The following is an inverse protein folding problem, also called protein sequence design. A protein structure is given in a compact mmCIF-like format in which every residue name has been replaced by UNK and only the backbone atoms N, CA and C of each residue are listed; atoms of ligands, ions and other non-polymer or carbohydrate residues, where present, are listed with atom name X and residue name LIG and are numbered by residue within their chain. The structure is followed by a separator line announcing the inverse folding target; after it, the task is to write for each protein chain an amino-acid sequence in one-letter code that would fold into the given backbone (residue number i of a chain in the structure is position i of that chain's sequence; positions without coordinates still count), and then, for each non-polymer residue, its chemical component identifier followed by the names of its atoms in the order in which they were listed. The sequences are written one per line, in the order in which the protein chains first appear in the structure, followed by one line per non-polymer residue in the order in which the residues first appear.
data_IF_065871639140
#
_entry.id   IF_065871639140
#
_cell.length_a   1.000
_cell.length_b   1.000
_cell.length_c   1.000
_cell.angle_alpha   90.00
_cell.angle_beta   90.00
_cell.angle_gamma   90.00
#
_symmetry.space_group_name_H-M   'P 1'
#
loop_
_entity.id
_entity.type
_entity.pdbx_description
1 polymer ?
#
# COMPACT_ATOMS: atom_id res chain seq x y z
N UNK A 1 0.85 40.81 7.52
CA UNK A 1 0.31 39.04 6.81
C UNK A 1 -0.52 39.02 5.63
N UNK A 2 -0.26 38.84 4.97
CA UNK A 2 -1.15 39.04 3.25
C UNK A 2 -1.72 37.69 3.20
N UNK A 3 -3.20 37.93 3.38
CA UNK A 3 -4.40 36.69 3.63
C UNK A 3 -4.16 35.70 2.22
N UNK A 4 -3.75 34.50 2.19
CA UNK A 4 -3.76 33.65 1.27
C UNK A 4 -4.84 32.75 1.13
N UNK A 5 -5.78 33.25 0.05
CA UNK A 5 -6.68 32.22 -0.46
C UNK A 5 -6.60 30.87 -1.53
N UNK A 6 -7.72 29.86 -1.45
CA UNK A 6 -7.84 29.20 -2.62
C UNK A 6 -8.90 28.90 -3.09
N UNK A 7 -9.31 28.74 -4.55
CA UNK A 7 -10.17 28.37 -5.62
C UNK A 7 -10.60 27.03 -5.43
N UNK A 8 -12.06 26.56 -5.03
CA UNK A 8 -12.29 25.48 -4.51
C UNK A 8 -13.30 25.63 -5.55
N UNK A 9 -13.60 24.11 -6.69
CA UNK A 9 -14.99 24.16 -7.56
C UNK A 9 -15.90 23.71 -6.02
N UNK A 10 -17.15 24.08 -6.44
CA UNK A 10 -18.28 23.74 -5.67
C UNK A 10 -18.89 22.00 -6.29
N UNK A 11 -18.70 21.42 -7.26
CA UNK A 11 -18.83 20.49 -7.74
C UNK A 11 -20.48 20.55 -8.73
N UNK A 12 -20.83 21.82 -8.65
CA UNK A 12 -22.03 22.19 -9.79
C UNK A 12 -20.89 23.01 -10.76
N UNK A 13 -22.04 22.74 -12.06
CA UNK A 13 -21.93 23.93 -13.01
C UNK A 13 -22.37 25.28 -12.90
N UNK A 14 -22.17 26.40 -14.06
CA UNK A 14 -23.07 27.61 -13.59
C UNK A 14 -24.41 26.77 -14.41
N UNK A 15 -25.95 27.90 -14.26
CA UNK A 15 -26.52 27.78 -14.66
C UNK A 15 -26.38 27.54 -16.16
N UNK A 16 -27.35 26.78 -17.44
CA UNK A 16 -27.28 26.97 -18.76
C UNK A 16 -25.90 26.64 -19.47
N UNK A 17 -24.76 26.28 -18.65
CA UNK A 17 -23.40 25.15 -19.70
C UNK A 17 -23.96 23.88 -19.23
N UNK A 18 -23.80 23.05 -20.01
CA UNK A 18 -23.53 21.82 -20.62
C UNK A 18 -22.32 21.58 -19.99
N UNK A 19 -22.51 19.87 -19.29
CA UNK A 19 -21.28 19.65 -18.88
C UNK A 19 -19.89 19.38 -20.09
N UNK A 20 -20.69 18.97 -21.40
CA UNK A 20 -19.02 18.81 -22.29
C UNK A 20 -19.01 20.10 -23.01
N UNK A 21 -19.53 21.38 -22.48
CA UNK A 21 -19.20 22.78 -22.89
C UNK A 21 -18.50 23.20 -21.50
N UNK A 22 -18.73 22.94 -20.33
CA UNK A 22 -17.68 23.28 -19.25
C UNK A 22 -16.69 22.68 -19.76
N UNK A 23 -16.40 21.34 -19.99
CA UNK A 23 -15.24 20.21 -20.31
C UNK A 23 -14.08 20.74 -21.28
N UNK A 24 -14.86 21.47 -22.36
CA UNK A 24 -14.22 21.66 -23.44
C UNK A 24 -13.76 23.24 -23.15
N UNK A 25 -14.25 23.93 -22.25
CA UNK A 25 -13.88 25.52 -22.07
C UNK A 25 -12.75 25.27 -21.08
N UNK A 26 -12.99 24.69 -20.23
CA UNK A 26 -11.85 24.30 -19.18
C UNK A 26 -10.05 23.55 -19.71
N UNK A 27 -10.98 22.47 -20.09
CA UNK A 27 -9.51 22.31 -20.81
C UNK A 27 -8.65 22.96 -22.08
N UNK A 28 -9.41 23.86 -22.50
CA UNK A 28 -9.04 24.67 -23.70
C UNK A 28 -8.42 26.02 -22.30
N UNK A 29 -8.40 26.31 -21.50
CA UNK A 29 -8.25 27.44 -20.07
C UNK A 29 -7.01 27.11 -19.90
N UNK A 30 -6.90 26.04 -20.03
CA UNK A 30 -5.72 25.20 -18.40
C UNK A 30 -4.68 24.48 -19.99
N UNK A 31 -5.05 24.08 -21.24
CA UNK A 31 -4.03 23.62 -22.03
C UNK A 31 -3.87 22.09 -21.63
N UNK A 32 -5.21 21.44 -21.13
CA UNK A 32 -5.14 20.48 -20.90
C UNK A 32 -5.99 19.31 -21.73
N UNK A 33 -5.77 18.06 -22.40
CA UNK A 33 -7.19 17.31 -22.85
C UNK A 33 -8.21 17.16 -21.82
N UNK A 34 -9.29 16.74 -22.71
CA UNK A 34 -10.75 16.67 -22.17
C UNK A 34 -10.64 15.86 -21.37
N UNK A 35 -9.88 14.45 -21.33
CA UNK A 35 -10.32 13.39 -20.58
C UNK A 35 -9.81 13.91 -18.98
N UNK A 36 -8.82 14.35 -18.78
CA UNK A 36 -8.48 15.32 -17.43
C UNK A 36 -9.66 15.92 -16.42
N UNK A 37 -10.17 16.67 -17.18
CA UNK A 37 -11.50 17.64 -16.90
C UNK A 37 -12.28 17.01 -16.69
N UNK A 38 -12.55 15.87 -17.60
CA UNK A 38 -14.01 14.96 -17.60
C UNK A 38 -14.46 14.24 -15.85
N UNK A 39 -13.06 13.76 -15.41
CA UNK A 39 -12.73 13.33 -14.42
C UNK A 39 -13.32 14.46 -12.65
N UNK A 40 -13.15 15.87 -13.20
CA UNK A 40 -13.22 16.71 -12.19
C UNK A 40 -14.59 17.33 -12.51
N UNK A 41 -15.31 17.51 -13.59
CA UNK A 41 -16.57 18.01 -13.93
C UNK A 41 -17.48 16.83 -13.77
N UNK A 42 -17.77 15.65 -14.02
CA UNK A 42 -18.65 14.43 -13.81
C UNK A 42 -18.77 14.29 -12.72
N UNK A 43 -17.62 14.26 -11.49
CA UNK A 43 -16.82 13.28 -10.44
C UNK A 43 -18.32 14.60 -9.14
N UNK A 44 -18.66 15.37 -9.91
CA UNK A 44 -19.93 16.12 -8.68
C UNK A 44 -19.41 16.91 -7.35
N UNK A 45 -18.01 16.59 -7.51
CA UNK A 45 -17.64 16.43 -5.79
C UNK A 45 -17.05 17.89 -5.56
N UNK A 46 -16.85 18.69 -4.82
CA UNK A 46 -16.17 20.06 -4.19
C UNK A 46 -14.53 19.60 -4.22
N UNK A 47 -13.91 20.61 -5.32
CA UNK A 47 -12.49 20.03 -5.15
C UNK A 47 -11.62 21.26 -5.21
N UNK A 48 -10.60 21.37 -4.43
CA UNK A 48 -9.55 22.82 -4.81
C UNK A 48 -8.78 22.28 -6.05
N UNK A 49 -9.40 23.70 -6.63
CA UNK A 49 -8.53 24.08 -8.25
C UNK A 49 -6.88 24.10 -8.13
N UNK A 50 -6.84 25.56 -6.84
CA UNK A 50 -5.36 26.02 -6.74
C UNK A 50 -5.33 26.85 -5.38
N UNK A 51 -4.68 26.74 -4.50
CA UNK A 51 -4.25 27.30 -3.57
C UNK A 51 -3.01 28.35 -3.25
N UNK A 52 -3.07 29.17 -2.05
CA UNK A 52 -1.99 29.97 -2.01
C UNK A 52 -1.57 30.91 -2.78
N UNK A 53 -2.98 31.20 -3.06
CA UNK A 53 -3.36 32.69 -4.16
C UNK A 53 -3.33 34.21 -3.08
N UNK A 54 -2.75 35.35 -3.78
CA UNK A 54 -3.49 36.44 -3.21
C UNK A 54 -4.63 36.87 -3.75
N UNK A 55 -5.32 37.70 -3.05
CA UNK A 55 -6.79 38.42 -3.26
C UNK A 55 -7.01 37.87 -4.42
N UNK A 56 -6.52 39.05 -5.62
CA UNK A 56 -6.27 39.31 -6.36
C UNK A 56 -6.49 38.28 -7.96
N UNK A 57 -5.20 37.53 -7.80
CA UNK A 57 -4.94 36.34 -8.92
C UNK A 57 -6.27 35.53 -8.11
N UNK A 58 -6.89 35.09 -6.84
CA UNK A 58 -8.15 34.34 -6.50
C UNK A 58 -8.81 34.90 -6.99
N UNK A 59 -9.25 36.14 -7.37
CA UNK A 59 -10.41 36.92 -8.12
C UNK A 59 -10.39 36.51 -9.42
N UNK A 60 -9.13 36.76 -10.55
CA UNK A 60 -8.96 36.33 -11.57
C UNK A 60 -8.96 34.86 -12.14
N UNK A 61 -8.76 33.72 -11.02
CA UNK A 61 -8.83 32.71 -10.98
C UNK A 61 -10.93 31.73 -11.45
N UNK A 62 -11.04 32.86 -10.07
CA UNK A 62 -12.93 32.76 -10.16
C UNK A 62 -13.40 33.20 -11.36
N UNK A 63 -13.24 34.49 -12.02
CA UNK A 63 -13.95 35.12 -13.35
C UNK A 63 -13.44 34.19 -14.07
N UNK A 64 -12.05 33.40 -14.60
CA UNK A 64 -11.76 33.00 -15.76
C UNK A 64 -13.03 31.40 -15.35
N UNK A 65 -12.61 30.89 -14.73
CA UNK A 65 -13.12 29.53 -14.52
C UNK A 65 -14.89 29.33 -14.51
N UNK A 66 -15.64 30.55 -13.98
CA UNK A 66 -16.78 30.76 -13.92
C UNK A 66 -17.31 31.33 -15.21
N UNK A 67 -16.65 31.89 -16.60
CA UNK A 67 -16.68 32.23 -17.76
C UNK A 67 -16.75 30.44 -18.71
N UNK A 68 -16.05 29.89 -17.63
CA UNK A 68 -15.49 28.68 -18.08
C UNK A 68 -16.98 27.69 -18.18
N UNK A 69 -17.76 27.65 -16.89
CA UNK A 69 -19.18 27.17 -17.15
C UNK A 69 -19.11 26.29 -15.53
N UNK A 70 -17.30 26.43 -14.27
CA UNK A 70 -17.63 26.00 -13.56
C UNK A 70 -18.46 27.29 -12.30
N UNK A 71 -19.15 26.43 -11.40
CA UNK A 71 -19.42 27.02 -10.03
C UNK A 71 -18.19 26.94 -9.21
N UNK A 72 -17.44 28.06 -8.39
CA UNK A 72 -16.43 28.05 -8.15
C UNK A 72 -16.60 29.37 -7.07
N UNK A 73 -15.62 28.89 -5.81
CA UNK A 73 -15.85 30.15 -4.21
C UNK A 73 -14.18 30.00 -4.42
N UNK A 74 -14.27 31.43 -3.71
CA UNK A 74 -12.45 31.15 -3.02
C UNK A 74 -13.07 31.22 -1.28
N UNK A 75 -11.64 30.29 -0.71
CA UNK A 75 -11.95 30.53 0.72
C UNK A 75 -10.60 30.56 0.92
N UNK A 76 -10.79 31.57 2.22
CA UNK A 76 -9.69 32.04 3.26
C UNK A 76 -8.94 30.85 3.63
N UNK A 77 -7.13 30.79 3.26
CA UNK A 77 -6.63 29.80 4.06
C UNK A 77 -6.32 30.30 5.31
N UNK A 78 -6.58 29.52 6.71
CA UNK A 78 -6.06 29.75 7.78
C UNK A 78 -4.45 29.33 7.71
N UNK A 79 -4.05 30.95 8.45
CA UNK A 79 -2.93 31.15 8.35
C UNK A 79 -2.13 29.52 9.62
N UNK A 80 -0.93 28.93 8.95
CA UNK A 80 -0.17 27.60 10.34
C UNK A 80 -0.25 28.25 11.54
N UNK A 81 -0.81 27.97 12.40
CA UNK A 81 -0.33 28.32 13.81
C UNK A 81 1.11 28.54 14.12
N UNK A 82 1.60 30.12 13.74
CA UNK A 82 2.58 30.45 13.95
C UNK A 82 2.24 30.65 15.41
N UNK A 83 3.40 30.18 16.91
CA UNK A 83 4.05 30.19 17.70
C UNK A 83 3.14 29.52 18.91
N UNK A 84 3.88 28.74 19.52
CA UNK A 84 3.94 27.74 20.64
C UNK A 84 4.27 29.21 22.08
N UNK A 85 3.29 29.70 22.22
CA UNK A 85 3.01 30.99 23.44
C UNK A 85 2.54 29.61 24.24
N UNK A 86 3.10 29.58 25.65
CA UNK A 86 2.42 29.50 26.14
C UNK A 86 1.05 30.62 26.48
N UNK A 87 0.31 30.11 26.90
CA UNK A 87 -0.89 30.81 27.43
C UNK A 87 -0.77 31.10 28.79
N UNK A 88 -1.39 32.44 29.27
CA UNK A 88 -1.22 32.72 30.57
C UNK A 88 -2.07 32.07 31.00
N UNK A 89 -1.45 31.64 32.87
CA UNK A 89 -2.71 31.09 33.29
C UNK A 89 -3.91 31.85 33.40
N UNK A 90 -5.07 31.17 33.12
CA UNK A 90 -6.34 32.03 33.37
C UNK A 90 -6.92 31.27 34.45
N UNK A 91 -7.44 31.85 35.43
CA UNK A 91 -8.04 31.65 36.38
C UNK A 91 -8.87 30.71 36.31
N UNK A 92 -9.16 29.40 36.97
CA UNK A 92 -10.00 28.30 36.67
C UNK A 92 -11.69 28.69 37.72
N UNK A 93 -12.65 29.31 36.70
CA UNK A 93 -13.74 29.24 36.72
C UNK A 93 -14.45 27.35 37.39
N UNK A 94 -15.22 27.75 38.51
CA UNK A 94 -15.74 25.98 38.38
C UNK A 94 -16.94 25.92 37.27
N UNK A 95 -16.20 24.75 36.68
CA UNK A 95 -17.11 24.12 36.26
C UNK A 95 -18.85 23.48 36.95
N UNK A 96 -20.06 23.83 36.27
CA UNK A 96 -20.89 23.38 36.85
C UNK A 96 -21.05 21.78 37.17
N UNK A 97 -21.04 21.22 38.16
CA UNK A 97 -21.25 19.64 38.26
C UNK A 97 -22.48 19.45 38.06
N UNK A 98 -22.96 19.04 36.84
CA UNK A 98 -23.60 17.92 36.35
C UNK A 98 -23.65 17.53 35.00
N UNK A 99 -22.02 16.15 35.16
CA UNK A 99 -21.79 15.69 34.09
C UNK A 99 -22.78 14.41 34.65
N UNK A 100 -23.34 13.58 33.87
CA UNK A 100 -23.64 11.81 33.90
C UNK A 100 -22.24 11.12 34.10
N UNK A 101 -22.23 10.58 35.65
CA UNK A 101 -21.09 10.14 35.52
C UNK A 101 -21.49 8.55 34.93
N UNK A 102 -20.23 8.52 34.03
CA UNK A 102 -20.22 7.28 33.25
C UNK A 102 -19.40 6.38 33.81
N UNK A 103 -20.07 5.22 34.31
CA UNK A 103 -19.34 4.40 34.66
C UNK A 103 -18.83 3.14 33.91
N UNK A 104 -18.93 3.17 32.88
CA UNK A 104 -17.63 2.54 31.97
C UNK A 104 -17.63 3.37 30.82
N UNK A 105 -16.31 3.40 30.67
CA UNK A 105 -15.25 3.85 29.44
C UNK A 105 -16.39 3.58 28.42
N UNK A 106 -16.61 4.50 27.05
CA UNK A 106 -17.60 4.52 26.16
C UNK A 106 -16.70 3.77 25.17
N UNK A 107 -15.26 4.03 25.29
CA UNK A 107 -14.12 3.51 23.61
C UNK A 107 -14.06 1.89 24.23
N UNK A 108 -13.61 1.53 25.45
CA UNK A 108 -13.18 0.04 26.08
C UNK A 108 -13.80 -0.68 26.43
N UNK A 109 -15.08 0.15 27.22
CA UNK A 109 -16.17 -0.69 28.38
C UNK A 109 -15.46 -1.38 29.67
N UNK A 110 -14.07 -0.20 29.62
CA UNK A 110 -13.29 -0.20 30.91
C UNK A 110 -14.12 0.48 32.29
N UNK A 111 -14.56 -0.33 33.74
CA UNK A 111 -14.93 0.48 35.02
C UNK A 111 -13.57 1.67 35.45
N UNK A 112 -12.84 2.11 34.76
CA UNK A 112 -11.86 2.67 35.63
C UNK A 112 -12.02 4.38 34.95
N UNK A 113 -12.63 4.97 35.20
CA UNK A 113 -12.18 6.42 34.87
C UNK A 113 -12.81 6.94 35.68
N UNK A 114 -12.06 8.20 35.63
CA UNK A 114 -11.88 8.49 36.96
C UNK A 114 -11.30 10.24 36.19
N UNK A 115 -12.08 11.12 37.21
CA UNK A 115 -11.54 12.55 36.64
C UNK A 115 -12.10 12.79 34.85
N UNK A 116 -12.78 12.01 34.31
CA UNK A 116 -13.28 11.54 32.88
C UNK A 116 -12.30 11.58 32.20
N UNK A 117 -11.17 10.95 32.64
CA UNK A 117 -9.79 9.93 32.44
C UNK A 117 -9.95 8.57 31.94
N UNK A 118 -9.85 8.04 31.20
CA UNK A 118 -10.26 5.90 31.03
C UNK A 118 -9.08 5.72 31.61
N UNK A 119 -8.68 5.20 32.86
CA UNK A 119 -7.28 4.75 33.21
C UNK A 119 -6.47 3.60 32.52
N UNK A 120 -7.41 2.66 31.53
CA UNK A 120 -7.37 1.47 30.57
C UNK A 120 -6.90 1.94 28.97
N UNK A 121 -7.60 3.36 28.89
CA UNK A 121 -7.03 3.26 27.31
C UNK A 121 -6.70 4.74 27.54
N UNK A 122 -6.67 5.87 27.95
CA UNK A 122 -6.30 7.30 28.32
C UNK A 122 -6.72 8.39 27.61
N UNK A 123 -8.28 8.39 27.12
CA UNK A 123 -9.19 8.54 26.47
C UNK A 123 -10.10 10.03 27.78
N UNK A 124 -10.16 10.93 27.43
CA UNK A 124 -10.92 12.11 27.58
C UNK A 124 -12.40 11.51 27.26
N UNK A 125 -13.39 11.10 28.31
CA UNK A 125 -15.00 10.76 28.07
C UNK A 125 -15.09 12.02 27.43
N UNK A 126 -15.53 13.46 27.57
CA UNK A 126 -16.17 13.62 27.95
C UNK A 126 -15.69 14.41 25.86
N UNK A 127 -14.13 14.28 25.54
CA UNK A 127 -14.14 14.87 24.06
C UNK A 127 -14.79 13.72 23.18
N UNK A 128 -14.87 12.05 23.68
CA UNK A 128 -14.69 11.18 22.71
C UNK A 128 -16.18 11.04 22.46
N UNK A 129 -17.63 11.67 23.49
CA UNK A 129 -18.64 11.69 23.66
C UNK A 129 -19.64 13.17 22.82
N UNK A 130 -18.93 14.16 22.41
CA UNK A 130 -18.29 14.89 21.78
C UNK A 130 -18.13 14.86 20.35
N UNK A 131 -17.67 13.80 19.95
CA UNK A 131 -16.76 13.68 18.50
C UNK A 131 -17.89 12.41 18.26
N UNK A 132 -18.27 11.72 18.70
CA UNK A 132 -19.16 10.52 18.66
C UNK A 132 -20.32 10.38 19.69
N UNK A 133 -21.66 11.13 19.21
CA UNK A 133 -23.04 11.49 20.11
C UNK A 133 -23.29 10.04 20.22
N UNK A 134 -24.25 9.38 21.45
CA UNK A 134 -24.84 7.79 21.56
C UNK A 134 -26.04 8.02 20.28
N UNK A 135 -26.08 7.45 19.46
CA UNK A 135 -27.30 7.63 18.90
C UNK A 135 -28.49 7.34 19.80
N UNK A 136 -29.71 7.74 19.98
CA UNK A 136 -30.11 7.65 21.04
C UNK A 136 -31.09 6.35 20.67
N UNK A 137 -31.23 5.41 21.80
CA UNK A 137 -31.70 4.18 21.08
C UNK A 137 -33.61 4.88 21.27
N UNK A 138 -34.23 3.93 20.40
CA UNK A 138 -35.44 4.40 20.07
C UNK A 138 -35.88 3.82 21.40
N UNK A 139 -37.19 4.39 22.25
CA UNK A 139 -38.20 4.26 23.12
C UNK A 139 -39.34 2.88 23.01
N UNK A 140 -39.40 1.74 24.05
CA UNK A 140 -40.25 0.92 22.97
C UNK A 140 -41.94 1.60 23.31
N UNK A 141 -42.28 1.60 21.87
CA UNK A 141 -43.53 1.17 21.65
C UNK A 141 -44.66 0.06 22.12
N UNK A 142 -45.02 0.11 22.89
CA UNK A 142 -46.27 -0.79 23.44
C UNK A 142 -47.07 -1.54 22.24
N UNK A 143 -47.51 -2.59 21.80
CA UNK A 143 -47.98 -2.72 21.02
C UNK A 143 -48.33 -4.77 21.05
N UNK A 144 -49.08 -5.53 21.24
CA UNK A 144 -49.46 -6.36 21.85
C UNK A 144 -48.94 -7.60 20.61
N UNK A 145 -48.89 -8.45 20.94
CA UNK A 145 -48.97 -10.09 20.62
C UNK A 145 -49.54 -10.75 18.89
N UNK A 146 -48.81 -11.76 19.56
CA UNK A 146 -49.61 -13.08 19.52
C UNK A 146 -48.65 -14.26 19.80
N UNK A 147 -48.62 -15.23 21.26
CA UNK A 147 -47.50 -16.62 20.75
C UNK A 147 -48.49 -17.25 19.75
N UNK A 148 -47.20 -18.69 19.87
CA UNK A 148 -47.17 -19.75 19.14
C UNK A 148 -46.58 -20.93 20.64
N UNK A 149 -47.29 -21.47 20.96
CA UNK A 149 -46.65 -22.12 21.78
C UNK A 149 -46.00 -23.67 20.88
N UNK A 150 -45.14 -24.46 20.94
CA UNK A 150 -45.02 -25.50 20.81
C UNK A 150 -44.01 -26.34 22.15
N UNK A 151 -43.96 -27.06 22.15
CA UNK A 151 -43.43 -27.68 23.36
C UNK A 151 -42.90 -29.03 22.71
N UNK A 152 -41.58 -29.41 22.91
CA UNK A 152 -40.75 -30.44 23.23
C UNK A 152 -39.43 -31.12 24.00
N UNK A 153 -39.25 -31.37 25.13
CA UNK A 153 -38.10 -31.29 25.95
C UNK A 153 -37.08 -32.34 25.54
N UNK A 154 -36.16 -31.92 26.01
CA UNK A 154 -35.43 -33.34 26.75
C UNK A 154 -34.10 -32.66 27.49
N UNK A 155 -33.68 -33.80 28.00
CA UNK A 155 -32.40 -32.63 29.08
C UNK A 155 -31.02 -33.08 28.40
N UNK A 156 -30.59 -32.40 29.40
CA UNK A 156 -29.08 -32.12 30.40
C UNK A 156 -27.71 -32.99 29.44
N UNK A 157 -26.71 -32.29 29.43
CA UNK A 157 -25.46 -33.02 29.55
C UNK A 157 -24.60 -31.42 30.07
N UNK A 158 -23.56 -31.89 30.92
CA UNK A 158 -22.70 -30.68 31.70
C UNK A 158 -21.53 -30.26 30.64
N UNK A 159 -21.21 -28.76 31.52
CA UNK A 159 -20.07 -28.04 31.39
C UNK A 159 -19.10 -29.04 30.44
N UNK A 160 -19.07 -27.88 29.15
CA UNK A 160 -18.23 -27.83 28.05
C UNK A 160 -17.72 -26.05 28.85
N UNK A 161 -16.75 -26.11 29.03
CA UNK A 161 -15.61 -24.71 29.31
C UNK A 161 -15.87 -23.86 27.74
N UNK A 162 -16.12 -22.97 27.63
CA UNK A 162 -16.25 -21.55 26.21
C UNK A 162 -14.51 -21.65 26.45
N UNK A 163 -13.92 -22.58 25.35
CA UNK A 163 -12.78 -22.18 24.67
C UNK A 163 -13.12 -20.87 24.10
N UNK A 164 -12.69 -19.68 24.01
CA UNK A 164 -12.43 -18.44 23.73
C UNK A 164 -12.81 -18.71 22.12
N UNK A 165 -13.46 -18.36 21.09
CA UNK A 165 -13.47 -18.17 19.96
C UNK A 165 -12.42 -17.26 19.75
N UNK A 166 -11.43 -17.77 18.48
CA UNK A 166 -10.33 -16.60 18.10
C UNK A 166 -10.88 -15.65 17.85
N UNK A 167 -11.03 -14.49 18.36
CA UNK A 167 -11.79 -13.08 18.13
C UNK A 167 -11.57 -12.68 16.79
N UNK A 168 -12.12 -12.07 16.36
CA UNK A 168 -11.77 -11.68 14.41
C UNK A 168 -10.39 -10.50 14.86
N UNK A 169 -9.57 -10.78 14.32
CA UNK A 169 -8.61 -10.14 14.24
C UNK A 169 -8.73 -8.20 13.38
N UNK A 170 -8.61 -7.33 14.67
CA UNK A 170 -9.73 -6.43 14.22
C UNK A 170 -9.07 -5.98 13.05
N UNK A 171 -9.65 -6.24 11.96
CA UNK A 171 -9.77 -5.54 10.32
C UNK A 171 -9.14 -4.18 10.36
N UNK A 172 -8.18 -3.40 9.60
CA UNK A 172 -7.96 -2.32 9.93
C UNK A 172 -9.06 -1.65 8.94
N UNK A 173 -9.35 -0.26 9.35
CA UNK A 173 -10.94 0.23 9.60
C UNK A 173 -10.69 0.64 7.56
N UNK A 174 -10.96 0.40 6.48
CA UNK A 174 -11.07 1.43 5.43
C UNK A 174 -9.86 0.07 4.09
N UNK A 175 -9.88 -1.31 4.51
CA UNK A 175 -9.62 -1.86 3.65
C UNK A 175 -10.70 -2.57 3.22
N UNK A 176 -11.18 -2.24 1.54
CA UNK A 176 -12.31 -2.84 1.20
C UNK A 176 -11.05 -4.30 0.59
N UNK A 177 -11.88 -5.45 0.96
CA UNK A 177 -11.25 -6.71 1.47
C UNK A 177 -11.26 -7.24 -0.25
N UNK A 178 -9.93 -7.88 -0.82
CA UNK A 178 -9.53 -7.74 -2.12
C UNK A 178 -10.37 -8.78 -2.51
N UNK A 179 -11.09 -8.15 -4.07
CA UNK A 179 -12.38 -8.55 -4.76
C UNK A 179 -11.78 -10.04 -5.20
N UNK A 180 -10.80 -10.45 -5.38
CA UNK A 180 -10.19 -11.64 -5.88
C UNK A 180 -9.08 -11.14 -7.29
N UNK A 181 -8.16 -12.45 -7.88
CA UNK A 181 -7.46 -11.76 -8.75
C UNK A 181 -7.96 -11.63 -10.24
N UNK A 182 -8.34 -10.55 -10.60
CA UNK A 182 -8.33 -9.99 -12.19
C UNK A 182 -7.77 -10.68 -13.38
N UNK A 183 -8.24 -10.91 -14.26
CA UNK A 183 -7.67 -10.81 -15.59
C UNK A 183 -6.99 -9.66 -16.16
N UNK A 184 -5.83 -9.02 -16.63
CA UNK A 184 -5.90 -7.35 -17.14
C UNK A 184 -5.17 -8.08 -18.70
N UNK A 185 -5.30 -7.04 -19.78
CA UNK A 185 -4.72 -7.39 -20.98
C UNK A 185 -3.56 -6.95 -20.53
N UNK A 186 -2.39 -7.55 -21.66
CA UNK A 186 -0.62 -7.22 -21.57
C UNK A 186 -0.40 -6.16 -21.67
N UNK A 187 -0.96 -5.49 -22.45
CA UNK A 187 -0.43 -3.99 -22.25
C UNK A 187 -0.50 -3.09 -21.05
N UNK A 188 -1.02 -3.51 -20.07
CA UNK A 188 -1.46 -2.87 -18.25
C UNK A 188 -0.27 -3.23 -18.27
N UNK A 189 1.06 -4.17 -18.21
CA UNK A 189 2.42 -3.98 -17.71
C UNK A 189 3.38 -3.03 -17.90
N UNK A 190 2.82 -2.44 -18.86
CA UNK A 190 3.48 -0.67 -19.44
C UNK A 190 2.76 0.25 -18.68
N UNK A 191 1.69 0.05 -18.84
CA UNK A 191 0.53 1.59 -18.22
C UNK A 191 1.01 1.00 -16.59
N UNK A 192 1.04 0.27 -16.28
CA UNK A 192 2.18 0.25 -14.59
C UNK A 192 3.27 0.57 -14.49
N UNK A 193 4.26 0.60 -15.61
CA UNK A 193 5.37 1.23 -14.93
C UNK A 193 4.82 2.90 -15.73
N UNK A 194 4.28 3.50 -16.45
CA UNK A 194 3.64 4.63 -16.71
C UNK A 194 3.29 5.38 -15.24
N UNK A 195 2.34 4.46 -14.97
CA UNK A 195 1.85 5.45 -13.53
C UNK A 195 2.58 4.86 -12.92
N UNK A 196 3.30 4.09 -12.04
CA UNK A 196 4.51 4.11 -11.14
C UNK A 196 5.59 5.51 -11.30
N UNK A 197 5.81 5.79 -12.75
CA UNK A 197 6.78 7.22 -12.57
C UNK A 197 5.74 7.87 -12.27
N UNK A 198 4.74 8.13 -12.65
CA UNK A 198 3.58 9.62 -12.09
C UNK A 198 3.75 9.47 -10.82
N UNK A 199 3.97 8.26 -9.76
CA UNK A 199 3.52 7.95 -7.98
C UNK A 199 5.13 8.97 -8.18
N UNK A 200 6.01 9.04 -8.57
CA UNK A 200 7.67 8.83 -8.61
C UNK A 200 7.67 10.57 -8.56
N UNK A 201 7.10 11.11 -9.98
CA UNK A 201 7.07 12.47 -10.39
C UNK A 201 6.79 13.45 -9.02
N UNK A 202 5.52 12.95 -8.75
CA UNK A 202 5.16 13.25 -7.46
C UNK A 202 5.75 13.96 -6.24
N UNK A 203 6.67 13.08 -5.86
CA UNK A 203 7.40 13.23 -4.56
C UNK A 203 8.96 12.20 -4.81
N UNK A 204 9.71 13.16 -6.08
CA UNK A 204 10.44 12.39 -6.32
C UNK A 204 11.87 12.08 -5.09
N UNK A 205 12.30 13.00 -4.44
CA UNK A 205 13.44 13.16 -3.48
C UNK A 205 12.68 12.08 -2.12
N UNK A 206 11.52 11.79 -2.28
CA UNK A 206 11.06 11.27 -1.09
C UNK A 206 11.39 9.59 -1.31
N UNK A 207 11.10 9.29 -2.52
CA UNK A 207 10.95 7.92 -3.58
C UNK A 207 12.49 7.62 -3.37
N UNK A 208 13.63 8.59 -3.85
CA UNK A 208 14.84 8.23 -3.99
C UNK A 208 15.41 7.90 -2.43
N UNK A 209 14.93 8.83 -1.70
CA UNK A 209 15.54 8.71 -0.51
C UNK A 209 15.06 7.10 0.24
N UNK A 210 13.61 6.57 0.07
CA UNK A 210 13.13 5.63 0.48
C UNK A 210 13.60 4.23 -0.12
N UNK A 211 14.25 4.48 -1.27
CA UNK A 211 14.55 3.40 -2.07
C UNK A 211 16.13 3.22 -1.76
N UNK A 212 16.67 4.31 -1.64
CA UNK A 212 18.36 4.15 -1.47
C UNK A 212 18.40 3.65 -0.33
N UNK A 213 17.79 4.09 0.53
CA UNK A 213 17.66 3.97 2.08
C UNK A 213 17.03 2.24 2.41
N UNK A 214 16.11 1.58 1.89
CA UNK A 214 15.88 -0.12 1.57
C UNK A 214 17.30 -0.61 0.80
N UNK A 215 17.70 -0.16 -0.14
CA UNK A 215 18.74 -0.93 -0.93
C UNK A 215 20.37 -1.19 0.23
N UNK A 216 20.61 0.29 1.22
CA UNK A 216 21.53 0.29 1.67
C UNK A 216 21.02 -0.96 3.00
N UNK A 217 20.33 -0.56 3.43
CA UNK A 217 19.66 -1.80 4.74
C UNK A 217 20.05 -3.07 4.02
N UNK A 218 19.49 -3.22 2.67
CA UNK A 218 19.58 -5.13 2.51
C UNK A 218 20.86 -5.30 2.63
N UNK A 219 21.69 -4.70 1.79
CA UNK A 219 23.32 -4.24 1.00
C UNK A 219 23.91 -4.09 2.32
N UNK A 220 23.46 -3.53 3.72
CA UNK A 220 24.51 -3.81 5.21
C UNK A 220 24.14 -5.25 5.67
N UNK A 221 22.97 -5.47 5.97
CA UNK A 221 22.42 -6.78 6.08
C UNK A 221 23.45 -7.83 5.20
N UNK A 222 23.58 -7.70 4.53
CA UNK A 222 23.85 -8.96 3.27
C UNK A 222 25.60 -9.03 3.52
N UNK A 223 25.70 -8.25 4.12
CA UNK A 223 27.74 -8.44 4.13
C UNK A 223 28.15 -9.56 5.10
N UNK A 224 26.84 -10.05 6.05
CA UNK A 224 27.31 -11.27 6.72
C UNK A 224 27.08 -12.35 6.33
N UNK A 225 28.10 -12.85 5.82
CA UNK A 225 27.93 -14.29 5.51
C UNK A 225 26.42 -15.29 5.58
N UNK A 226 25.75 -16.00 4.94
CA UNK A 226 25.08 -16.63 5.37
C UNK A 226 23.61 -15.97 6.24
N UNK A 227 24.05 -15.66 7.04
CA UNK A 227 23.21 -15.23 8.52
C UNK A 227 22.44 -13.89 7.43
N UNK A 228 22.97 -13.20 7.18
CA UNK A 228 22.83 -11.83 6.70
C UNK A 228 21.53 -12.00 5.39
N UNK A 229 21.86 -13.32 4.52
CA UNK A 229 21.00 -13.64 3.53
C UNK A 229 19.72 -13.82 4.22
N UNK A 230 19.57 -14.67 5.41
CA UNK A 230 18.13 -14.93 6.36
C UNK A 230 18.13 -13.98 7.08
N UNK A 231 18.45 -13.11 7.65
CA UNK A 231 17.85 -11.84 8.07
C UNK A 231 17.50 -10.82 7.17
N UNK A 232 17.77 -10.94 6.30
CA UNK A 232 17.58 -9.94 4.77
C UNK A 232 15.85 -10.55 4.30
N UNK A 233 15.96 -11.48 3.83
CA UNK A 233 14.83 -12.36 3.58
C UNK A 233 13.55 -12.36 4.60
N UNK A 234 13.85 -11.92 6.00
CA UNK A 234 12.72 -11.68 6.86
C UNK A 234 12.05 -10.40 6.84
N UNK A 235 13.55 -9.80 6.60
CA UNK A 235 13.04 -8.33 6.38
C UNK A 235 12.82 -7.44 5.49
N UNK A 236 13.14 -7.82 4.17
CA UNK A 236 12.61 -7.43 3.31
C UNK A 236 11.10 -7.38 2.64
N UNK A 237 10.56 -8.16 3.65
CA UNK A 237 8.68 -7.90 3.18
C UNK A 237 8.28 -6.91 3.98
N UNK A 238 9.32 -6.66 5.18
CA UNK A 238 8.31 -5.90 6.41
C UNK A 238 8.54 -4.67 5.73
N UNK A 239 9.89 -4.09 5.19
CA UNK A 239 10.39 -2.85 4.23
C UNK A 239 9.41 -2.42 3.00
N UNK A 240 9.60 -4.12 2.38
CA UNK A 240 8.61 -3.65 0.70
C UNK A 240 7.02 -3.28 1.36
N UNK A 241 6.52 -4.68 2.50
CA UNK A 241 5.25 -4.00 2.99
C UNK A 241 4.98 -2.27 3.39
N UNK A 242 6.13 -1.79 3.99
CA UNK A 242 6.19 -0.37 4.50
C UNK A 242 5.63 0.77 2.78
N UNK A 243 6.40 0.29 2.01
CA UNK A 243 6.79 0.90 0.66
C UNK A 243 5.38 0.90 -0.06
N UNK A 244 4.83 -0.16 -0.12
CA UNK A 244 3.22 -0.26 -0.60
C UNK A 244 2.11 0.29 0.63
N UNK A 245 2.43 0.78 1.45
CA UNK A 245 1.59 1.37 2.15
C UNK A 245 1.72 3.06 2.07
N UNK A 246 2.88 2.99 2.04
CA UNK A 246 3.19 4.41 1.49
C UNK A 246 2.83 5.19 0.20
N UNK A 247 3.38 4.24 -0.91
CA UNK A 247 2.41 4.22 -2.23
C UNK A 247 0.83 3.91 -2.43
N UNK A 248 0.27 3.37 -1.38
CA UNK A 248 -1.23 3.12 -1.09
C UNK A 248 -1.75 4.84 -0.53
N UNK A 249 -0.54 5.40 0.47
CA UNK A 249 -0.89 6.80 0.93
C UNK A 249 -0.60 7.58 -0.40
N UNK A 250 0.27 8.25 -0.87
CA UNK A 250 -0.10 8.37 -2.07
C UNK A 250 -1.07 8.74 -3.59
N UNK A 251 -1.73 7.36 -3.03
CA UNK A 251 -2.85 7.33 -4.32
C UNK A 251 -4.04 8.01 -3.32
N UNK A 252 -4.29 8.02 -2.13
CA UNK A 252 -5.01 8.54 -1.30
C UNK A 252 -4.92 10.46 -1.32
N UNK A 253 -4.15 11.07 -2.17
CA UNK A 253 -3.53 12.71 -1.91
C UNK A 253 -3.09 12.89 -0.97
N UNK A 254 -2.35 11.53 -0.19
CA UNK A 254 -1.77 12.38 0.95
C UNK A 254 0.15 11.47 0.88
N UNK A 255 1.10 12.84 1.89
CA UNK A 255 2.44 12.40 0.90
C UNK A 255 2.98 11.18 1.13
N UNK A 256 3.61 10.84 0.59
CA UNK A 256 5.17 9.76 1.51
C UNK A 256 5.76 10.55 1.98
N UNK A 257 5.78 9.57 2.99
CA UNK A 257 6.96 9.91 3.94
C UNK A 257 8.24 9.03 4.21
N UNK A 258 8.99 9.49 4.54
CA UNK A 258 10.22 8.47 5.23
C UNK A 258 9.83 7.05 6.25
N UNK A 259 9.02 7.78 6.95
CA UNK A 259 8.38 7.22 7.61
C UNK A 259 7.79 5.53 7.56
N UNK A 260 6.98 5.84 6.09
CA UNK A 260 6.68 4.89 5.50
C UNK A 260 7.43 3.35 5.07
N UNK A 261 8.74 3.22 5.27
CA UNK A 261 9.53 2.47 4.71
C UNK A 261 9.54 1.37 5.98
N UNK A 262 9.20 1.68 7.24
CA UNK A 262 9.00 1.09 8.65
C UNK A 262 7.72 1.27 8.72
N UNK A 263 6.42 1.18 8.20
CA UNK A 263 5.61 1.23 7.92
C UNK A 263 5.11 -0.30 8.43
N UNK A 264 5.53 -1.44 7.31
CA UNK A 264 5.48 -2.54 7.31
C UNK A 264 5.44 -3.05 8.97
N UNK A 265 6.66 -2.35 10.01
CA UNK A 265 6.28 -3.04 11.23
C UNK A 265 5.61 -2.48 11.89
N UNK A 266 4.40 -2.24 12.01
CA UNK A 266 3.08 -1.45 12.21
C UNK A 266 1.80 -2.03 11.46
N UNK A 267 2.07 -2.63 10.52
CA UNK A 267 1.52 -3.34 9.76
C UNK A 267 1.61 -4.79 10.01
N UNK A 268 0.81 -5.61 10.51
CA UNK A 268 1.13 -7.04 10.26
C UNK A 268 2.17 -7.69 10.33
N UNK A 269 3.42 -7.31 10.67
CA UNK A 269 4.84 -7.50 11.02
C UNK A 269 5.35 -9.14 11.27
N UNK A 270 4.44 -9.79 12.12
CA UNK A 270 4.34 -10.81 12.01
C UNK A 270 4.22 -11.49 10.91
N UNK A 271 3.17 -11.54 9.94
CA UNK A 271 2.83 -11.78 8.63
C UNK A 271 3.86 -11.62 7.90
N UNK A 272 4.22 -10.84 7.59
CA UNK A 272 5.17 -10.18 7.04
C UNK A 272 6.54 -10.92 7.33
N UNK A 273 7.22 -11.36 8.45
CA UNK A 273 7.87 -11.88 8.47
C UNK A 273 8.20 -13.50 8.13
N UNK A 274 6.58 -13.94 8.57
CA UNK A 274 6.06 -15.50 8.13
C UNK A 274 6.14 -15.12 6.56
N UNK A 275 5.84 -14.50 5.57
CA UNK A 275 5.64 -15.03 4.19
C UNK A 275 7.37 -14.64 3.93
N UNK A 276 8.31 -13.91 4.56
CA UNK A 276 9.95 -13.96 4.20
C UNK A 276 10.23 -15.20 4.73
N UNK A 277 9.78 -16.14 5.68
CA UNK A 277 10.06 -17.55 5.99
C UNK A 277 9.72 -18.35 5.02
N UNK A 278 8.31 -18.17 5.12
CA UNK A 278 7.80 -19.23 4.02
C UNK A 278 8.41 -19.59 2.64
N UNK A 279 8.61 -17.78 2.10
CA UNK A 279 9.96 -17.40 0.71
C UNK A 279 11.01 -18.24 1.05
N UNK A 280 11.85 -18.22 1.56
CA UNK A 280 13.05 -18.45 2.15
C UNK A 280 13.19 -19.84 1.86
N UNK A 281 12.24 -20.76 2.87
CA UNK A 281 12.02 -22.36 3.02
C UNK A 281 11.92 -22.73 1.64
N UNK A 282 11.02 -22.09 0.86
CA UNK A 282 10.72 -22.48 -0.52
C UNK A 282 11.77 -22.07 -1.44
N UNK A 283 12.34 -21.10 -1.29
CA UNK A 283 13.62 -21.11 -2.27
C UNK A 283 14.86 -22.44 -1.98
N UNK A 284 15.08 -22.41 -0.37
CA UNK A 284 15.86 -23.83 -0.09
C UNK A 284 15.34 -24.66 -0.66
N UNK A 285 14.32 -25.01 -0.64
CA UNK A 285 13.51 -26.89 -1.17
C UNK A 285 13.56 -26.38 -2.86
N UNK A 286 13.20 -25.52 -3.39
CA UNK A 286 13.56 -25.46 -4.46
C UNK A 286 14.67 -25.39 -5.29
N UNK A 287 15.47 -24.83 -4.15
CA UNK A 287 17.61 -25.15 -5.03
C UNK A 287 17.76 -26.56 -5.00
N UNK A 288 17.36 -27.78 -4.03
CA UNK A 288 18.02 -29.03 -3.55
C UNK A 288 18.19 -30.02 -4.70
N UNK A 289 16.95 -30.08 -5.74
CA UNK A 289 17.16 -30.62 -7.21
C UNK A 289 17.72 -30.32 -7.95
N UNK A 290 17.87 -29.04 -8.31
CA UNK A 290 19.43 -28.65 -8.98
C UNK A 290 20.75 -28.67 -8.61
N UNK A 291 21.05 -28.30 -7.20
CA UNK A 291 21.88 -28.70 -6.64
C UNK A 291 22.52 -30.38 -6.56
N UNK A 292 21.77 -31.07 -6.74
CA UNK A 292 21.99 -32.27 -6.42
C UNK A 292 22.01 -32.99 -7.93
N UNK A 293 21.44 -32.02 -9.10
CA UNK A 293 21.69 -32.60 -10.58
C UNK A 293 23.13 -31.90 -10.27
N UNK A 294 23.61 -30.63 -10.07
CA UNK A 294 24.75 -30.11 -10.77
C UNK A 294 25.95 -30.99 -9.65
N UNK A 295 25.76 -31.75 -8.19
CA UNK A 295 26.75 -32.10 -8.02
C UNK A 295 26.87 -33.71 -8.89
N UNK A 296 25.84 -34.37 -8.69
CA UNK A 296 25.97 -35.62 -9.52
C UNK A 296 26.51 -35.06 -11.26
N UNK A 297 26.40 -34.35 -11.94
CA UNK A 297 27.06 -33.83 -12.80
C UNK A 297 28.43 -33.71 -13.02
N UNK A 298 29.15 -32.32 -11.88
CA UNK A 298 30.37 -32.63 -11.45
C UNK A 298 31.30 -34.38 -11.45
N UNK A 299 30.37 -34.78 -10.70
CA UNK A 299 31.18 -36.43 -10.72
C UNK A 299 31.46 -37.16 -11.93
N UNK A 300 30.49 -36.83 -12.87
CA UNK A 300 30.87 -37.25 -13.94
C UNK A 300 31.94 -36.63 -15.26
N UNK A 301 32.34 -35.77 -14.54
CA UNK A 301 33.29 -34.62 -15.09
C UNK A 301 35.15 -35.22 -15.16
N UNK A 302 35.42 -35.34 -15.80
CA UNK A 302 36.81 -35.97 -15.78
C UNK A 302 37.93 -34.73 -15.72
N UNK A 303 38.44 -34.61 -13.94
CA UNK A 303 39.12 -33.59 -14.37
C UNK A 303 40.83 -33.56 -15.01
N UNK A 304 40.58 -34.75 -15.68
CA UNK A 304 42.32 -34.32 -16.16
C UNK A 304 41.90 -33.81 -17.75
N UNK A 305 40.44 -33.59 -18.21
CA UNK A 305 40.32 -33.17 -19.60
C UNK A 305 40.45 -31.30 -19.09
N UNK A 306 40.86 -30.86 -18.36
CA UNK A 306 41.58 -29.23 -18.40
C UNK A 306 42.88 -29.15 -18.53
N UNK A 307 43.70 -29.61 -19.56
CA UNK A 307 44.95 -28.85 -19.89
C UNK A 307 45.91 -28.08 -18.81
N UNK A 308 46.62 -28.04 -18.76
CA UNK A 308 47.47 -26.98 -18.14
C UNK A 308 47.30 -25.51 -19.16
N UNK A 309 47.04 -25.78 -20.44
CA UNK A 309 46.90 -24.16 -21.30
C UNK A 309 46.00 -23.85 -20.56
N UNK A 310 46.41 -22.28 -20.22
CA UNK A 310 45.13 -21.43 -19.66
C UNK A 310 43.81 -21.34 -20.92
N UNK A 311 44.51 -21.41 -22.36
CA UNK A 311 44.02 -21.11 -23.23
C UNK A 311 42.98 -22.15 -23.75
N UNK A 312 43.02 -23.68 -23.72
CA UNK A 312 42.43 -25.22 -23.50
C UNK A 312 41.71 -24.91 -22.27
N UNK A 313 42.09 -24.77 -21.23
CA UNK A 313 41.20 -24.41 -20.02
C UNK A 313 39.93 -23.52 -20.28
N UNK A 314 40.65 -22.03 -20.90
CA UNK A 314 39.35 -21.25 -20.97
C UNK A 314 37.89 -21.83 -21.77
N UNK A 315 38.76 -22.45 -22.81
CA UNK A 315 37.72 -23.42 -24.10
C UNK A 315 36.73 -23.86 -23.22
N UNK A 316 37.49 -24.71 -22.43
CA UNK A 316 37.36 -26.53 -21.93
C UNK A 316 35.85 -26.16 -20.89
N UNK A 317 36.52 -24.78 -20.02
CA UNK A 317 34.97 -24.11 -19.00
C UNK A 317 33.85 -23.57 -19.62
N UNK A 318 34.37 -23.04 -20.54
CA UNK A 318 33.25 -22.64 -21.72
C UNK A 318 32.08 -23.59 -22.19
N UNK A 319 33.03 -24.67 -22.31
CA UNK A 319 31.58 -25.64 -23.14
C UNK A 319 31.27 -26.48 -21.85
N UNK A 320 31.75 -26.50 -20.80
CA UNK A 320 31.55 -27.20 -19.64
C UNK A 320 30.45 -26.18 -19.27
N UNK A 321 30.26 -24.81 -19.29
CA UNK A 321 29.49 -24.19 -18.73
C UNK A 321 27.84 -24.03 -19.87
N UNK A 322 28.35 -24.39 -20.78
CA UNK A 322 27.17 -24.16 -21.35
C UNK A 322 26.87 -25.65 -22.02
N UNK A 323 27.27 -26.94 -21.29
CA UNK A 323 26.83 -28.66 -21.09
C UNK A 323 25.67 -28.18 -20.93
N UNK A 324 25.06 -29.46 -20.59
CA UNK A 324 23.95 -30.30 -19.88
C UNK A 324 23.96 -30.13 -18.50
N UNK A 325 25.37 -30.79 -18.12
CA UNK A 325 25.28 -30.34 -16.69
C UNK A 325 25.56 -29.24 -15.53
N UNK A 326 25.35 -27.88 -16.13
CA UNK A 326 25.03 -26.53 -15.97
C UNK A 326 24.24 -26.05 -16.25
N UNK A 327 23.71 -26.46 -17.33
CA UNK A 327 22.57 -25.67 -17.96
C UNK A 327 21.03 -26.59 -18.05
N UNK A 328 20.80 -27.57 -17.06
CA UNK A 328 19.84 -28.50 -16.62
C UNK A 328 19.61 -27.72 -15.16
N UNK A 329 20.67 -28.01 -14.46
CA UNK A 329 20.55 -27.41 -13.06
C UNK A 329 20.11 -26.31 -12.66
N UNK A 330 20.50 -25.35 -13.50
CA UNK A 330 19.83 -24.02 -13.75
C UNK A 330 18.29 -23.85 -14.35
N UNK A 331 18.08 -24.58 -15.57
CA UNK A 331 16.97 -24.77 -15.88
C UNK A 331 15.63 -25.11 -14.99
N UNK A 332 16.55 -25.95 -14.01
CA UNK A 332 15.23 -27.07 -12.90
C UNK A 332 15.07 -26.20 -11.94
N UNK A 333 16.31 -25.25 -11.48
CA UNK A 333 16.24 -24.25 -10.23
C UNK A 333 15.23 -22.99 -10.95
N UNK A 334 15.22 -22.45 -12.35
CA UNK A 334 14.40 -21.26 -12.82
C UNK A 334 13.24 -22.08 -12.85
N UNK A 335 12.44 -23.08 -13.25
CA UNK A 335 11.51 -23.70 -13.08
C UNK A 335 10.79 -24.09 -11.53
N UNK A 336 11.70 -24.28 -10.52
CA UNK A 336 10.78 -24.83 -9.38
C UNK A 336 10.86 -23.47 -8.26
N UNK A 337 11.88 -22.37 -8.76
CA UNK A 337 11.84 -21.16 -7.82
C UNK A 337 10.87 -20.17 -8.59
N UNK A 338 10.22 -20.09 -9.78
CA UNK A 338 9.69 -18.96 -10.70
C UNK A 338 7.91 -18.90 -9.33
N UNK A 339 7.70 -20.39 -9.36
CA UNK A 339 6.18 -21.03 -8.15
C UNK A 339 6.41 -19.81 -7.00
N UNK A 340 7.39 -20.06 -6.52
CA UNK A 340 7.50 -18.93 -5.60
C UNK A 340 8.27 -18.18 -5.20
N UNK A 341 8.76 -18.02 -6.65
CA UNK A 341 8.42 -15.93 -6.43
C UNK A 341 7.44 -15.15 -6.79
N UNK A 342 6.26 -16.19 -7.89
CA UNK A 342 5.35 -15.46 -7.93
C UNK A 342 3.89 -15.71 -6.87
N UNK A 343 4.28 -16.61 -6.05
CA UNK A 343 3.61 -16.69 -4.27
C UNK A 343 3.69 -15.36 -3.71
N UNK A 344 5.25 -14.82 -3.67
CA UNK A 344 6.00 -14.05 -2.96
C UNK A 344 5.82 -12.42 -3.47
N UNK A 345 5.63 -12.33 -4.88
CA UNK A 345 5.15 -10.85 -5.80
C UNK A 345 4.42 -10.10 -4.88
N UNK A 346 3.18 -10.09 -4.56
CA UNK A 346 2.23 -9.28 -4.35
C UNK A 346 2.05 -9.57 -2.64
N UNK A 347 2.60 -10.86 -2.08
CA UNK A 347 2.46 -11.09 -0.88
C UNK A 347 2.80 -9.94 0.18
N UNK A 348 3.69 -9.31 0.27
CA UNK A 348 3.87 -7.99 0.99
C UNK A 348 2.73 -6.96 1.27
N UNK A 349 2.22 -6.31 -0.10
CA UNK A 349 1.15 -5.12 -0.31
C UNK A 349 -0.32 -6.13 0.35
N UNK A 350 -0.26 -7.59 -0.32
CA UNK A 350 -2.00 -8.27 0.17
C UNK A 350 -1.79 -8.32 1.71
N UNK A 351 -0.47 -8.67 2.12
CA UNK A 351 -0.37 -8.45 4.05
C UNK A 351 -0.44 -6.93 4.34
N UNK A 352 0.53 -6.30 4.41
CA UNK A 352 0.10 -4.64 5.06
C UNK A 352 -0.77 -3.57 4.41
N UNK A 353 -1.56 -3.56 3.58
CA UNK A 353 -2.51 -2.99 3.12
C UNK A 353 -4.23 -3.88 3.01
N UNK A 354 -3.75 -5.31 2.78
CA UNK A 354 -5.57 -5.93 3.29
C UNK A 354 -5.22 -6.86 4.53
N UNK A 355 -4.28 -6.87 5.03
CA UNK A 355 -4.45 -7.48 6.19
C UNK A 355 -4.49 -8.66 6.44
N UNK A 356 -4.15 -9.49 5.11
CA UNK A 356 -4.45 -11.00 4.93
C UNK A 356 -3.23 -11.73 5.82
N UNK A 357 -3.31 -12.89 6.10
CA UNK A 357 -2.35 -13.81 6.73
C UNK A 357 -1.95 -14.41 5.82
N UNK A 358 0.08 -14.62 5.98
CA UNK A 358 0.80 -14.80 5.35
C UNK A 358 0.73 -16.03 3.95
N UNK A 359 0.30 -17.19 3.90
CA UNK A 359 -0.18 -18.45 3.64
C UNK A 359 -1.24 -17.79 2.35
N UNK A 360 -2.36 -17.36 2.61
CA UNK A 360 -3.01 -16.68 2.01
C UNK A 360 -3.15 -15.76 1.20
N UNK A 361 -1.87 -14.75 1.98
CA UNK A 361 -1.54 -13.64 0.89
C UNK A 361 -1.09 -14.52 -0.40
N UNK A 362 0.22 -15.48 -0.04
CA UNK A 362 0.77 -16.17 -0.88
C UNK A 362 0.12 -16.65 -1.98
N UNK A 363 -0.80 -17.97 -1.57
CA UNK A 363 -1.45 -18.04 -2.48
C UNK A 363 -2.48 -17.28 -3.36
N UNK A 364 -2.88 -15.89 -2.50
CA UNK A 364 -3.90 -15.22 -3.80
C UNK A 364 -2.63 -14.71 -4.57
N UNK A 365 -1.29 -14.33 -4.53
CA UNK A 365 -0.44 -13.48 -5.33
C UNK A 365 -0.31 -14.43 -6.37
N UNK A 366 0.42 -15.99 -6.27
CA UNK A 366 -0.11 -16.85 -7.27
C UNK A 366 -0.86 -17.16 -7.95
N UNK A 367 -1.96 -17.48 -7.76
CA UNK A 367 -3.33 -16.86 -8.40
C UNK A 367 -3.03 -15.49 -9.41
N UNK A 368 -2.77 -14.02 -8.73
CA UNK A 368 -2.86 -13.07 -9.44
C UNK A 368 -1.70 -13.68 -10.36
N UNK A 369 -0.42 -13.73 -10.10
CA UNK A 369 0.50 -14.28 -11.31
C UNK A 369 -0.03 -14.89 -12.13
N UNK A 370 -0.23 -16.10 -11.71
CA UNK A 370 -0.78 -16.67 -13.07
C UNK A 370 -1.90 -16.69 -13.83
N UNK A 371 -2.65 -16.04 -12.92
CA UNK A 371 -4.07 -15.02 -14.58
C UNK A 371 -3.43 -13.80 -15.12
N UNK A 372 -1.86 -13.58 -15.10
CA UNK A 372 -1.64 -12.19 -15.10
C UNK A 372 -0.28 -12.71 -16.08
N UNK A 373 -0.22 -13.88 -16.34
CA UNK A 373 1.58 -14.15 -16.69
C UNK A 373 2.03 -13.20 -17.88
N UNK A 374 1.26 -12.61 -19.08
CA UNK A 374 0.96 -11.77 -20.35
C UNK A 374 1.72 -10.59 -19.82
N UNK A 375 0.97 -9.67 -18.93
CA UNK A 375 1.12 -8.17 -18.11
C UNK A 375 2.19 -8.52 -17.42
N UNK A 376 2.74 -9.48 -16.54
CA UNK A 376 3.59 -9.50 -16.18
C UNK A 376 5.07 -9.61 -16.41
N UNK A 377 5.14 -10.41 -17.97
CA UNK A 377 5.76 -10.39 -18.73
C UNK A 377 6.67 -9.26 -19.40
N UNK A 378 5.32 -8.57 -20.04
CA UNK A 378 5.89 -7.07 -20.63
C UNK A 378 6.01 -6.67 -19.31
N UNK A 379 5.24 -6.04 -18.40
CA UNK A 379 5.87 -5.54 -17.02
C UNK A 379 7.82 -5.60 -16.94
N UNK A 380 8.21 -6.94 -16.76
CA UNK A 380 9.36 -7.72 -16.52
C UNK A 380 10.20 -7.14 -17.62
N UNK A 381 9.73 -7.20 -19.37
CA UNK A 381 10.99 -6.84 -20.29
C UNK A 381 11.02 -5.64 -20.05
N UNK A 382 10.12 -5.11 -19.71
CA UNK A 382 10.06 -3.42 -20.44
C UNK A 382 11.18 -2.80 -18.86
N UNK A 383 11.18 -3.18 -17.46
CA UNK A 383 11.05 -3.12 -16.90
C UNK A 383 12.90 -3.29 -16.68
N UNK A 384 13.21 -4.79 -17.12
CA UNK A 384 14.24 -5.02 -17.27
C UNK A 384 15.26 -3.76 -18.11
N UNK A 385 14.54 -3.45 -19.87
CA UNK A 385 15.15 -2.76 -20.60
C UNK A 385 15.60 -1.28 -19.93
N UNK A 386 14.71 -0.87 -19.45
CA UNK A 386 14.49 0.33 -18.34
C UNK A 386 16.23 0.34 -17.04
N UNK A 387 16.32 -0.89 -16.80
CA UNK A 387 16.82 -0.94 -15.97
C UNK A 387 18.36 -0.89 -16.35
N UNK A 388 18.56 -1.79 -17.98
CA UNK A 388 19.58 -1.71 -18.78
C UNK A 388 20.10 -0.21 -18.84
N UNK A 389 19.27 0.78 -19.38
CA UNK A 389 19.31 2.05 -19.91
C UNK A 389 19.79 2.92 -18.80
N UNK A 390 19.06 2.47 -17.66
CA UNK A 390 19.45 3.33 -16.03
C UNK A 390 20.19 3.01 -15.85
N UNK A 391 21.01 2.11 -16.14
CA UNK A 391 22.41 1.75 -15.46
C UNK A 391 23.70 2.13 -16.41
N UNK A 392 23.52 2.11 -17.75
CA UNK A 392 24.44 3.05 -18.36
C UNK A 392 25.12 4.30 -18.29
N UNK A 393 24.15 5.61 -17.62
CA UNK A 393 24.57 7.18 -16.83
C UNK A 393 25.63 6.26 -15.91
N UNK A 394 26.71 5.54 -15.59
CA UNK A 394 26.95 5.21 -14.17
C UNK A 394 26.03 4.97 -13.24
N UNK A 395 24.69 4.27 -13.06
CA UNK A 395 24.33 4.07 -12.26
C UNK A 395 23.00 4.80 -11.83
N UNK A 396 23.41 6.00 -12.41
CA UNK A 396 22.53 7.19 -12.08
C UNK A 396 20.98 7.25 -12.78
N UNK A 397 20.95 6.95 -13.33
CA UNK A 397 19.71 6.22 -14.12
C UNK A 397 18.79 5.45 -13.31
N UNK A 398 19.20 4.68 -12.25
CA UNK A 398 18.96 4.04 -11.56
C UNK A 398 17.97 4.33 -10.56
N UNK A 399 18.40 5.79 -9.75
CA UNK A 399 17.85 6.45 -9.08
C UNK A 399 16.46 6.39 -8.93
N UNK A 400 16.01 6.52 -10.62
CA UNK A 400 14.60 7.20 -11.25
C UNK A 400 14.14 5.54 -11.17
N UNK A 401 14.55 4.75 -11.80
CA UNK A 401 14.00 3.42 -12.45
C UNK A 401 13.27 2.66 -11.59
N UNK A 402 14.47 2.36 -10.53
CA UNK A 402 14.25 1.67 -9.06
C UNK A 402 12.62 1.81 -8.14
N UNK A 403 12.75 3.22 -7.83
CA UNK A 403 11.74 3.97 -7.35
C UNK A 403 10.40 3.82 -7.89
N UNK A 404 10.78 4.22 -9.76
CA UNK A 404 9.44 3.85 -10.19
C UNK A 404 8.70 2.47 -10.53
N UNK A 405 10.02 1.45 -10.61
CA UNK A 405 9.24 -0.02 -10.14
C UNK A 405 8.36 -0.04 -9.12
N UNK A 406 9.37 0.55 -8.00
CA UNK A 406 8.83 -0.43 -6.86
C UNK A 406 6.99 0.43 -6.69
N UNK A 407 7.13 1.53 -7.42
CA UNK A 407 5.94 2.19 -7.12
C UNK A 407 4.77 1.32 -8.29
N UNK A 408 5.07 1.24 -9.07
CA UNK A 408 4.54 0.76 -10.18
C UNK A 408 4.19 -1.22 -10.14
N UNK A 409 4.92 -1.43 -9.32
CA UNK A 409 4.31 -2.45 -8.56
C UNK A 409 3.23 -2.63 -7.45
N UNK A 410 3.00 -1.35 -6.80
CA UNK A 410 1.70 -0.93 -6.10
C UNK A 410 0.50 -0.85 -7.27
N UNK A 411 0.94 -0.03 -8.03
CA UNK A 411 0.18 0.27 -9.49
C UNK A 411 -0.54 -1.43 -10.11
N UNK A 412 0.05 -2.37 -10.08
CA UNK A 412 -0.10 -3.51 -10.26
C UNK A 412 -0.51 -4.61 -9.63
N UNK A 413 -0.82 -4.52 -8.36
CA UNK A 413 -0.90 -4.78 -7.27
C UNK A 413 -2.55 -4.48 -7.07
N UNK A 414 -2.99 -2.85 -7.00
CA UNK A 414 -4.03 -2.32 -7.35
C UNK A 414 -5.01 -2.89 -8.39
N UNK A 415 -4.39 -3.01 -9.40
CA UNK A 415 -5.32 -3.49 -10.89
C UNK A 415 -5.25 -4.78 -10.60
N UNK A 416 -4.86 -5.66 -10.07
CA UNK A 416 -5.08 -7.31 -10.23
C UNK A 416 -6.01 -7.49 -8.92
N UNK A 417 -6.21 -7.12 -8.08
CA UNK A 417 -6.38 -7.57 -7.02
C UNK A 417 -8.15 -6.43 -6.35
N UNK A 418 -7.86 -5.50 -6.61
CA UNK A 418 -8.74 -4.08 -6.60
C UNK A 418 -9.69 -3.21 -7.74
N UNK A 419 -10.71 -3.81 -8.34
CA UNK A 419 -11.16 -3.36 -9.61
C UNK A 419 -10.94 -1.57 -9.75
N UNK A 420 -10.67 -1.14 -8.54
CA UNK A 420 -10.42 0.91 -8.39
C UNK A 420 -8.68 0.83 -8.95
N UNK A 421 -8.10 1.49 -9.84
CA UNK A 421 -6.82 2.23 -9.56
C UNK A 421 -7.22 2.63 -11.39
#
# INVERSE_FOLDING_TARGET
MEKRFKVVYTGELQPYVSAQEAIRNVAALFKVSEDKIRGLVLGGHARSIKVNLDSATAARYVSALSKAGLAVRIEPMAAPPSDLHLAPTVPFEPVPENQPEVDKCPRCGAVAVRDGLCGACGIVVSKYLARFPAATEPSPATGAAPRIDDDSGSPGSPHALPWAEPTPETTPRGAEAPTGPHAVSAGQGWDWINRGFWHFKTNPWTWILVTVSYALIIMILSLVPLLGGVVASLIAPILTGGLMVGANEQAHDRPLGFQHLFAGFSNNAGQLVAAGALYLVGMVLAAIPAVLLMVLGMDSMDPTGFGEDPQLMSGAMAEALAGPTFLLPILVAALLMLPVAMAYWFAPALIAIDGLGAWSAMKLSFRGCLKNILPLLVYGVMGLILVILGSLPMLLGLLVVMPTLVASMYVSYGNIFHRKV
#
